data_IF_096497978432
#
_entry.id   IF_096497978432
#
_cell.length_a   1.000
_cell.length_b   1.000
_cell.length_c   1.000
_cell.angle_alpha   90.00
_cell.angle_beta   90.00
_cell.angle_gamma   90.00
#
_symmetry.space_group_name_H-M   'P 1'
#
loop_
_entity.id
_entity.type
_entity.pdbx_description
1 polymer ?
#
# COMPACT_ATOMS: atom_id res chain seq x y z
N UNK A 1 -14.17 2.64 -0.60
CA UNK A 1 -13.32 2.53 -0.38
C UNK A 1 -13.16 1.13 0.99
N UNK A 2 -12.33 0.24 0.90
CA UNK A 2 -12.26 -0.46 1.38
C UNK A 2 -11.10 -0.55 2.98
N UNK A 3 -11.94 -0.67 4.10
CA UNK A 3 -10.76 -0.54 5.20
C UNK A 3 -10.34 -2.01 5.32
N UNK A 4 -9.03 -2.20 4.89
CA UNK A 4 -8.24 -3.01 5.59
C UNK A 4 -7.38 -2.98 6.87
N UNK A 5 -7.62 -3.08 8.13
CA UNK A 5 -6.41 -3.23 9.21
C UNK A 5 -5.24 -4.07 9.20
N UNK A 6 -4.90 -3.50 9.41
CA UNK A 6 -2.92 -4.07 9.45
C UNK A 6 -3.45 -4.88 11.06
N UNK A 7 -2.89 -6.06 10.82
CA UNK A 7 -3.12 -6.81 11.77
C UNK A 7 -1.84 -7.46 12.37
N UNK A 8 -0.67 -7.38 11.70
CA UNK A 8 0.80 -7.54 11.98
C UNK A 8 0.88 -6.43 12.59
N UNK A 9 2.80 -6.61 12.93
CA UNK A 9 2.83 -5.23 13.68
C UNK A 9 3.78 -4.63 12.60
N UNK A 10 3.82 -4.98 11.43
CA UNK A 10 3.90 -4.18 9.78
C UNK A 10 3.61 -5.04 8.72
N UNK A 11 3.22 -4.45 7.50
CA UNK A 11 3.22 -5.31 6.05
C UNK A 11 3.68 -4.22 5.17
N UNK A 12 4.09 -4.49 4.58
CA UNK A 12 4.98 -3.76 3.24
C UNK A 12 3.86 -3.27 2.59
N UNK A 13 3.80 -1.88 2.02
CA UNK A 13 2.96 -1.54 1.17
C UNK A 13 2.74 -2.16 -0.19
N UNK A 14 3.77 -3.19 -0.84
CA UNK A 14 3.43 -3.88 -1.72
C UNK A 14 2.33 -4.88 -1.59
N UNK A 15 2.53 -5.93 -0.08
CA UNK A 15 1.93 -6.76 0.38
C UNK A 15 0.33 -6.47 0.55
N UNK A 16 0.40 -5.18 1.02
CA UNK A 16 -1.03 -4.37 1.69
C UNK A 16 -1.64 -4.23 0.50
N UNK A 17 -1.03 -3.71 -0.58
CA UNK A 17 -1.96 -2.98 -1.64
C UNK A 17 -2.43 -4.48 -2.01
N UNK A 18 -1.68 -5.12 -2.42
CA UNK A 18 -2.25 -7.05 -3.15
C UNK A 18 -3.14 -7.27 -2.16
N UNK A 19 -3.14 -7.35 -0.41
CA UNK A 19 -4.11 -7.85 0.33
C UNK A 19 -5.38 -7.22 0.13
N UNK A 20 -5.51 -5.83 -0.29
CA UNK A 20 -6.63 -4.83 -0.45
C UNK A 20 -7.33 -5.24 -1.77
N UNK A 21 -6.54 -5.91 -2.17
CA UNK A 21 -7.32 -6.10 -3.68
C UNK A 21 -7.07 -5.00 -4.56
N UNK A 22 -6.36 -4.20 -4.44
CA UNK A 22 -6.17 -2.83 -5.25
C UNK A 22 -5.57 -3.32 -6.63
N UNK A 23 -4.48 -4.15 -6.64
CA UNK A 23 -3.40 -4.83 -7.46
C UNK A 23 -4.27 -6.17 -8.04
N UNK A 24 -4.62 -6.65 -8.90
CA UNK A 24 -3.51 -8.02 -9.39
C UNK A 24 -2.64 -8.69 -9.19
N UNK A 25 -1.61 -7.93 -9.19
CA UNK A 25 -0.32 -8.65 -9.38
C UNK A 25 0.94 -7.18 -8.85
N UNK A 26 1.81 -7.98 -8.29
CA UNK A 26 2.58 -7.03 -8.15
C UNK A 26 3.36 -6.18 -8.28
N UNK A 27 3.54 -7.01 -9.97
CA UNK A 27 3.76 -6.13 -11.01
C UNK A 27 3.16 -4.35 -11.13
N UNK A 28 2.26 -4.81 -11.18
CA UNK A 28 0.96 -3.54 -11.54
C UNK A 28 0.83 -2.61 -9.81
N UNK A 29 1.18 -3.23 -9.46
CA UNK A 29 1.43 -2.23 -7.59
C UNK A 29 2.65 -1.36 -7.83
N UNK A 30 3.92 -2.31 -8.06
CA UNK A 30 5.34 -1.56 -8.76
C UNK A 30 5.03 -0.52 -9.31
N UNK A 31 4.46 -0.30 -10.22
CA UNK A 31 3.89 0.85 -11.36
C UNK A 31 2.83 1.39 -10.54
N UNK A 32 2.51 1.67 -10.00
CA UNK A 32 1.47 2.42 -9.67
C UNK A 32 2.26 3.53 -8.12
N UNK A 33 2.89 2.41 -7.58
CA UNK A 33 3.73 3.37 -5.98
C UNK A 33 5.12 4.07 -6.75
N UNK A 34 5.63 3.53 -7.91
CA UNK A 34 6.68 4.58 -8.84
C UNK A 34 6.04 5.74 -9.26
N UNK A 35 5.21 5.32 -10.12
CA UNK A 35 4.35 6.66 -10.91
C UNK A 35 3.17 7.39 -10.05
N UNK A 36 3.62 7.72 -8.28
CA UNK A 36 3.20 8.25 -7.52
C UNK A 36 1.87 7.98 -7.18
N UNK A 37 0.89 6.91 -7.83
CA UNK A 37 -0.13 6.75 -7.83
C UNK A 37 -1.05 6.55 -6.24
N UNK A 38 0.07 6.22 -5.58
CA UNK A 38 -0.32 5.52 -3.92
C UNK A 38 0.02 6.69 -3.50
N UNK A 39 -1.13 6.87 -2.21
CA UNK A 39 -0.68 7.85 -1.17
C UNK A 39 -0.58 6.95 0.35
N UNK A 40 0.00 7.24 1.44
CA UNK A 40 0.28 6.81 2.40
C UNK A 40 0.13 7.93 3.44
N UNK A 41 -1.19 7.64 4.23
CA UNK A 41 -1.41 9.08 5.20
C UNK A 41 -1.82 10.37 4.80
N UNK A 42 -2.24 10.38 2.81
CA UNK A 42 -2.19 11.38 2.46
C UNK A 42 -1.01 11.92 1.73
N UNK A 43 0.42 11.43 1.83
CA UNK A 43 1.77 11.65 1.05
C UNK A 43 2.00 10.70 0.30
N UNK A 44 2.50 11.23 -0.97
CA UNK A 44 2.55 10.17 -1.97
C UNK A 44 3.65 9.42 -1.36
N UNK A 45 3.71 7.88 -1.39
CA UNK A 45 4.12 7.09 -1.33
C UNK A 45 5.24 6.00 -2.77
N UNK A 46 6.38 6.30 -3.60
CA UNK A 46 7.03 5.88 -3.66
C UNK A 46 7.97 4.43 -3.58
N UNK A 47 7.71 4.41 -2.10
CA UNK A 47 8.72 3.45 -1.96
C UNK A 47 7.80 2.12 -1.35
N UNK A 48 8.01 1.28 -2.23
CA UNK A 48 7.17 0.02 -2.26
C UNK A 48 7.30 -1.19 -1.04
N UNK A 49 8.23 -0.61 -0.66
CA UNK A 49 9.23 -1.36 0.70
C UNK A 49 8.59 -0.79 1.47
N UNK A 50 7.93 0.55 1.63
CA UNK A 50 7.37 1.37 2.88
C UNK A 50 6.59 0.19 3.71
N UNK A 51 7.01 -0.02 5.39
CA UNK A 51 6.49 -0.35 6.59
C UNK A 51 5.13 0.32 6.85
N UNK A 52 4.26 -0.62 6.19
CA UNK A 52 2.73 0.57 7.04
C UNK A 52 2.57 -0.70 8.16
N UNK A 53 2.10 0.06 9.68
CA UNK A 53 1.70 -0.02 10.89
C UNK A 53 0.55 0.10 11.32
N UNK A 54 -0.05 -0.48 12.11
CA UNK A 54 -1.84 -0.47 12.57
C UNK A 54 -1.87 1.03 12.35
N UNK A 55 -2.90 1.52 11.81
CA UNK A 55 -3.25 2.89 12.09
C UNK A 55 -2.90 3.60 10.65
N UNK A 56 -1.51 3.17 10.09
CA UNK A 56 -1.34 3.77 8.64
C UNK A 56 -2.51 3.64 7.85
N UNK A 57 -2.93 4.28 6.47
CA UNK A 57 -3.61 4.24 5.62
C UNK A 57 -3.26 4.41 3.97
N UNK A 58 -3.02 3.62 3.56
CA UNK A 58 -2.78 3.45 1.86
C UNK A 58 -3.89 3.48 1.06
N UNK A 59 -3.52 4.41 -0.07
CA UNK A 59 -4.53 5.04 -1.04
C UNK A 59 -4.13 4.99 -2.70
N UNK A 60 -4.86 4.40 -2.94
CA UNK A 60 -3.82 4.27 -5.14
C UNK A 60 -5.32 4.47 -5.43
#
# INVERSE_FOLDING_TARGET
>A
MKKQAIATEFIRLDAFLKLCGAFETGGRAKLAVQGGQVRVNGEECRARGKKLRPGDRAEF
#
